data_IF_641426489812
#
_entry.id   IF_641426489812
#
_cell.length_a   1.000
_cell.length_b   1.000
_cell.length_c   1.000
_cell.angle_alpha   90.00
_cell.angle_beta   90.00
_cell.angle_gamma   90.00
#
_symmetry.space_group_name_H-M   'P 1'
#
loop_
_entity.id
_entity.type
_entity.pdbx_description
1 polymer ?
#
# COMPACT_ATOMS: atom_id res chain seq x y z
N UNK A 1 -29.28 -15.63 -12.87
CA UNK A 1 -30.75 -14.70 -13.97
C UNK A 1 -31.53 -14.44 -12.73
N UNK A 2 -32.01 -13.35 -12.13
CA UNK A 2 -32.74 -12.67 -11.52
C UNK A 2 -34.42 -13.11 -11.67
N UNK A 3 -34.71 -12.89 -12.66
CA UNK A 3 -36.09 -13.49 -13.27
C UNK A 3 -36.52 -14.66 -13.01
N UNK A 4 -35.82 -15.53 -13.03
CA UNK A 4 -35.64 -17.33 -12.84
C UNK A 4 -35.54 -17.12 -11.37
N UNK A 5 -34.74 -16.84 -10.42
CA UNK A 5 -34.60 -16.89 -9.14
C UNK A 5 -35.80 -16.20 -8.10
N UNK A 6 -36.55 -15.59 -9.28
CA UNK A 6 -37.62 -14.37 -8.41
C UNK A 6 -38.67 -14.31 -9.21
N UNK A 7 -39.63 -15.16 -9.36
CA UNK A 7 -40.60 -15.12 -10.80
C UNK A 7 -41.98 -14.32 -10.44
N UNK A 8 -41.90 -13.99 -8.97
CA UNK A 8 -43.37 -13.31 -8.35
C UNK A 8 -42.61 -11.82 -7.83
N UNK A 9 -41.57 -11.29 -8.28
CA UNK A 9 -40.85 -10.20 -8.04
C UNK A 9 -40.06 -9.21 -9.33
N UNK A 10 -41.23 -9.46 -10.35
CA UNK A 10 -40.83 -8.41 -12.16
C UNK A 10 -41.13 -7.15 -11.45
N UNK A 11 -41.61 -6.55 -10.94
CA UNK A 11 -41.84 -5.17 -10.51
C UNK A 11 -40.23 -4.53 -9.80
N UNK A 12 -40.42 -5.05 -9.09
CA UNK A 12 -38.51 -5.09 -8.42
C UNK A 12 -37.45 -5.01 -9.09
N UNK A 13 -37.53 -5.97 -9.95
CA UNK A 13 -36.43 -6.55 -11.20
C UNK A 13 -36.31 -5.09 -11.72
N UNK A 14 -37.50 -4.55 -12.33
CA UNK A 14 -37.70 -3.53 -12.89
C UNK A 14 -37.17 -2.24 -12.32
N UNK A 15 -37.69 -1.57 -11.38
CA UNK A 15 -37.04 -0.96 -10.42
C UNK A 15 -35.51 -1.28 -10.38
N UNK A 16 -34.99 -2.32 -10.04
CA UNK A 16 -33.46 -2.03 -9.96
C UNK A 16 -32.82 -1.25 -11.16
N UNK A 17 -33.31 -1.68 -12.19
CA UNK A 17 -32.88 -1.40 -13.36
C UNK A 17 -33.29 0.03 -13.64
N UNK A 18 -34.65 0.87 -13.79
CA UNK A 18 -34.71 1.64 -13.42
C UNK A 18 -33.62 3.00 -12.72
N UNK A 19 -33.68 2.18 -11.11
CA UNK A 19 -32.58 2.61 -10.62
C UNK A 19 -31.24 2.88 -10.59
N UNK A 20 -30.80 1.65 -11.68
CA UNK A 20 -29.65 1.74 -12.26
C UNK A 20 -29.07 2.81 -13.45
N UNK A 21 -30.40 3.17 -14.17
CA UNK A 21 -30.78 4.02 -15.65
C UNK A 21 -30.52 5.69 -14.68
N UNK A 22 -30.88 6.07 -13.28
CA UNK A 22 -30.84 6.82 -12.55
C UNK A 22 -29.69 7.60 -12.46
N UNK A 23 -28.73 6.07 -11.75
CA UNK A 23 -27.32 6.37 -11.73
C UNK A 23 -26.40 6.83 -12.34
N UNK A 24 -26.66 8.12 -13.03
CA UNK A 24 -25.46 9.09 -14.02
C UNK A 24 -24.55 9.75 -14.12
N UNK A 25 -23.84 9.29 -12.89
CA UNK A 25 -22.86 9.72 -12.81
C UNK A 25 -21.52 9.43 -13.17
N UNK A 26 -20.59 10.13 -14.07
CA UNK A 26 -19.71 10.32 -14.75
C UNK A 26 -18.64 10.11 -13.52
N UNK A 27 -18.14 8.74 -13.84
CA UNK A 27 -16.77 8.73 -12.33
C UNK A 27 -15.91 8.21 -13.29
N UNK A 28 -15.16 9.41 -13.54
CA UNK A 28 -13.51 9.11 -14.40
C UNK A 28 -12.73 9.19 -13.62
N UNK A 29 -12.05 7.96 -13.44
CA UNK A 29 -10.83 7.22 -12.34
C UNK A 29 -9.96 7.12 -13.51
N UNK A 30 -9.56 7.95 -14.50
CA UNK A 30 -8.59 7.46 -15.29
C UNK A 30 -7.41 7.66 -15.07
N UNK A 31 -6.78 8.56 -13.61
CA UNK A 31 -5.81 8.86 -13.24
C UNK A 31 -5.57 8.44 -11.72
N UNK A 32 -4.73 7.92 -11.22
CA UNK A 32 -4.12 7.78 -9.51
C UNK A 32 -3.43 9.03 -9.60
N UNK A 33 -3.95 10.08 -9.16
CA UNK A 33 -3.01 11.28 -8.59
C UNK A 33 -2.26 11.13 -7.40
N UNK A 34 -0.80 10.65 -7.96
CA UNK A 34 0.39 10.22 -7.26
C UNK A 34 0.97 11.69 -6.55
N UNK A 35 1.56 11.54 -5.19
CA UNK A 35 1.78 12.86 -4.81
C UNK A 35 3.31 13.19 -5.70
N UNK A 36 2.82 13.99 -6.72
CA UNK A 36 4.08 14.37 -7.93
C UNK A 36 5.62 15.00 -7.70
N UNK A 37 6.32 14.18 -7.20
CA UNK A 37 7.32 14.08 -7.69
C UNK A 37 8.81 14.77 -8.62
N UNK A 38 9.33 15.34 -8.35
CA UNK A 38 10.27 16.03 -9.77
C UNK A 38 11.37 14.49 -9.97
N UNK A 39 12.01 14.69 -10.91
CA UNK A 39 12.54 13.71 -11.17
C UNK A 39 13.76 13.59 -10.36
N UNK A 40 14.62 14.65 -10.01
CA UNK A 40 15.57 14.41 -8.92
C UNK A 40 14.81 14.02 -7.32
N UNK A 41 13.52 14.19 -7.25
CA UNK A 41 12.72 13.75 -6.00
C UNK A 41 12.77 12.02 -6.47
N UNK A 42 12.54 11.65 -7.45
CA UNK A 42 12.27 10.36 -7.88
C UNK A 42 13.55 9.53 -7.47
N UNK A 43 14.74 9.98 -8.24
CA UNK A 43 16.20 9.49 -8.03
C UNK A 43 16.50 9.43 -6.47
N UNK A 44 16.20 10.40 -5.58
CA UNK A 44 16.51 10.22 -4.10
C UNK A 44 15.31 9.06 -3.21
N UNK A 45 14.37 9.54 -4.00
CA UNK A 45 13.65 8.37 -3.28
C UNK A 45 13.99 6.76 -3.55
N UNK A 46 14.55 6.82 -4.78
CA UNK A 46 14.58 5.18 -5.36
C UNK A 46 15.85 4.88 -4.44
N UNK A 47 16.67 5.35 -4.40
CA UNK A 47 18.28 5.16 -3.33
C UNK A 47 17.82 5.52 -2.60
N UNK A 48 17.07 6.09 -1.75
CA UNK A 48 16.69 6.39 -0.02
C UNK A 48 15.94 4.93 0.49
N UNK A 49 15.29 4.59 -0.67
CA UNK A 49 14.49 3.12 -0.21
C UNK A 49 14.73 2.04 -0.22
N UNK A 50 16.44 1.67 -1.29
CA UNK A 50 17.05 0.92 -0.86
C UNK A 50 17.88 0.74 -0.14
N UNK A 51 18.43 2.02 -0.19
CA UNK A 51 19.23 2.06 1.44
C UNK A 51 18.55 1.95 3.15
N UNK A 52 17.59 2.65 2.87
CA UNK A 52 16.34 1.74 4.17
C UNK A 52 16.15 0.61 4.36
N UNK A 53 15.81 0.10 3.02
CA UNK A 53 15.54 -1.54 2.99
C UNK A 53 16.52 -2.49 3.32
N UNK A 54 17.55 -1.92 3.08
CA UNK A 54 19.40 -2.68 3.39
C UNK A 54 19.43 -2.59 5.27
N UNK A 55 19.67 -1.28 5.62
CA UNK A 55 19.54 -0.94 6.88
C UNK A 55 18.43 -1.82 7.93
N UNK A 56 17.66 -1.82 6.90
CA UNK A 56 16.51 -3.01 7.95
C UNK A 56 16.52 -4.35 8.03
N UNK A 57 16.74 -4.62 6.65
CA UNK A 57 17.28 -6.21 6.31
C UNK A 57 18.18 -6.31 7.65
N UNK A 58 19.40 -5.43 8.08
CA UNK A 58 20.73 -6.05 8.98
C UNK A 58 20.42 -5.82 9.89
N UNK A 59 19.04 -5.26 10.86
CA UNK A 59 18.45 -5.33 11.32
C UNK A 59 17.55 -6.54 11.90
N UNK A 60 16.58 -7.02 10.69
CA UNK A 60 16.00 -7.76 10.78
C UNK A 60 16.26 -9.34 10.60
N UNK A 61 17.71 -9.74 10.25
CA UNK A 61 18.24 -10.80 10.01
C UNK A 61 19.23 -10.69 10.31
N UNK A 62 19.72 -11.72 10.79
CA UNK A 62 21.36 -12.05 11.40
C UNK A 62 22.55 -12.20 10.97
N UNK A 63 21.77 -12.83 9.50
CA UNK A 63 22.67 -13.20 8.12
C UNK A 63 21.88 -12.98 6.46
N UNK A 64 22.30 -11.96 6.03
CA UNK A 64 21.80 -11.85 5.02
C UNK A 64 22.18 -12.69 3.62
N UNK A 65 21.34 -13.63 3.90
CA UNK A 65 21.57 -14.72 2.45
C UNK A 65 21.47 -14.47 0.99
N UNK A 66 21.84 -14.98 0.31
CA UNK A 66 21.77 -14.57 -1.30
C UNK A 66 19.71 -14.85 -1.09
N UNK A 67 18.83 -15.98 -0.86
CA UNK A 67 17.78 -16.13 -0.71
C UNK A 67 17.10 -14.37 -0.59
N UNK A 68 17.38 -13.82 0.58
CA UNK A 68 17.18 -12.68 1.03
C UNK A 68 17.45 -11.74 0.23
N UNK A 69 18.74 -11.29 -0.01
CA UNK A 69 19.47 -10.75 -0.90
C UNK A 69 18.13 -10.61 -2.37
N UNK A 70 18.62 -11.61 -3.19
CA UNK A 70 17.29 -11.50 -4.39
C UNK A 70 16.17 -11.11 -4.36
N UNK A 71 15.49 -11.69 -2.63
CA UNK A 71 14.06 -11.17 -2.70
C UNK A 71 13.76 -9.81 -2.57
N UNK A 72 14.97 -8.76 -1.81
CA UNK A 72 14.84 -7.66 -1.54
C UNK A 72 15.26 -6.79 -2.76
N UNK A 73 16.12 -7.41 -3.70
CA UNK A 73 16.40 -6.43 -4.85
C UNK A 73 14.85 -6.51 -5.77
N UNK A 74 14.67 -7.94 -6.28
CA UNK A 74 12.95 -8.36 -7.02
C UNK A 74 12.50 -7.23 -6.31
N UNK A 75 12.28 -7.08 -5.14
CA UNK A 75 11.08 -6.24 -4.68
C UNK A 75 11.14 -4.66 -4.91
N UNK A 76 12.30 -4.23 -4.60
CA UNK A 76 12.52 -2.87 -5.03
C UNK A 76 12.56 -2.36 -6.00
N UNK A 77 12.92 -3.25 -7.40
CA UNK A 77 12.85 -2.94 -8.47
C UNK A 77 11.88 -2.91 -8.91
N UNK A 78 10.82 -3.81 -8.66
CA UNK A 78 9.31 -3.72 -8.91
C UNK A 78 9.08 -2.36 -8.31
N UNK A 79 8.44 -1.70 -7.15
CA UNK A 79 8.48 -0.92 -6.56
C UNK A 79 8.92 0.80 -7.10
N UNK A 80 9.91 0.62 -7.96
CA UNK A 80 10.99 1.80 -8.38
C UNK A 80 10.51 1.69 -9.80
N UNK A 81 9.98 0.33 -10.66
CA UNK A 81 9.66 0.58 -11.55
C UNK A 81 8.08 1.21 -11.94
N UNK A 82 7.48 0.76 -10.77
CA UNK A 82 6.60 1.25 -10.55
C UNK A 82 6.16 2.85 -9.89
N UNK A 83 7.15 3.33 -9.48
CA UNK A 83 7.18 4.70 -9.16
C UNK A 83 6.56 4.32 -7.46
N UNK A 84 6.60 3.25 -7.16
CA UNK A 84 6.26 3.56 -5.79
C UNK A 84 6.86 3.81 -4.25
N UNK A 85 7.99 4.06 -4.51
CA UNK A 85 9.29 4.37 -3.74
C UNK A 85 8.94 5.36 -3.03
N UNK A 86 8.33 6.40 -3.12
CA UNK A 86 8.11 7.83 -2.53
C UNK A 86 7.14 7.79 -1.67
N UNK A 87 6.39 6.96 -1.63
CA UNK A 87 5.07 6.01 -1.16
C UNK A 87 5.44 5.18 0.15
N UNK A 88 6.18 4.36 -0.50
CA UNK A 88 6.75 3.71 0.55
C UNK A 88 7.72 4.14 1.99
N UNK A 89 8.80 5.82 1.29
CA UNK A 89 9.41 6.07 2.24
C UNK A 89 8.32 7.20 2.68
N UNK A 90 7.29 7.65 2.58
CA UNK A 90 6.18 8.36 3.15
C UNK A 90 5.54 7.33 4.40
N UNK A 91 5.08 6.37 3.77
CA UNK A 91 4.26 5.26 4.72
C UNK A 91 5.66 4.74 6.19
N UNK A 92 7.08 4.55 5.91
CA UNK A 92 8.03 4.58 7.01
C UNK A 92 8.33 5.65 7.82
N UNK A 93 8.21 7.12 7.16
CA UNK A 93 8.21 7.87 8.15
C UNK A 93 7.13 8.02 9.07
N UNK A 94 5.85 7.40 8.52
CA UNK A 94 4.79 7.73 9.63
C UNK A 94 4.96 6.83 10.37
N UNK A 95 5.43 5.53 10.13
CA UNK A 95 5.59 3.95 11.41
C UNK A 95 6.93 4.68 12.21
N UNK A 96 7.80 5.21 11.97
CA UNK A 96 8.65 5.79 12.64
C UNK A 96 8.60 6.70 14.21
N UNK A 97 7.19 6.98 13.90
CA UNK A 97 6.68 7.94 14.90
C UNK A 97 5.98 7.48 16.24
N UNK A 98 6.14 5.84 15.88
CA UNK A 98 5.35 5.47 16.73
C UNK A 98 6.06 4.48 17.77
N UNK A 99 5.74 3.39 18.51
CA UNK A 99 6.79 2.35 19.16
C UNK A 99 6.34 1.45 18.87
N UNK A 100 4.98 1.16 18.43
CA UNK A 100 4.74 -0.14 17.76
C UNK A 100 3.84 -0.20 16.77
N UNK A 101 4.14 -1.13 15.53
CA UNK A 101 2.71 -0.47 14.13
C UNK A 101 2.45 -1.76 13.97
N UNK A 102 1.57 -2.61 13.58
CA UNK A 102 1.06 -3.42 12.55
C UNK A 102 0.63 -3.40 10.95
N UNK A 103 1.67 -3.60 10.15
CA UNK A 103 1.05 -3.70 9.10
C UNK A 103 0.34 -4.68 8.74
N UNK A 104 -1.02 -4.49 7.68
CA UNK A 104 -1.95 -5.81 7.21
C UNK A 104 -1.69 -6.08 6.33
N UNK A 105 -2.39 -7.06 5.62
CA UNK A 105 -3.51 -7.61 4.45
C UNK A 105 -1.98 -7.73 3.77
N UNK A 106 -2.26 -7.53 2.95
CA UNK A 106 -1.32 -7.56 1.05
C UNK A 106 0.27 -6.74 2.04
N UNK A 107 0.34 -5.82 2.34
CA UNK A 107 1.58 -5.50 2.54
C UNK A 107 2.77 -6.60 3.28
N UNK A 108 1.71 -7.34 3.90
CA UNK A 108 2.78 -8.42 4.91
C UNK A 108 3.28 -9.11 4.39
N UNK A 109 3.19 -9.47 2.49
CA UNK A 109 3.62 -10.41 1.86
C UNK A 109 5.34 -9.77 1.20
N UNK A 110 5.30 -8.12 1.75
CA UNK A 110 6.56 -7.56 1.30
C UNK A 110 7.63 -7.49 2.01
N UNK A 111 9.02 -7.90 1.32
CA UNK A 111 9.92 -7.88 2.43
C UNK A 111 10.65 -6.64 2.51
N UNK A 112 10.77 -5.41 1.62
CA UNK A 112 10.36 -4.41 1.54
C UNK A 112 10.03 -3.85 2.98
N UNK A 113 8.70 -4.12 2.94
CA UNK A 113 7.42 -3.81 3.98
C UNK A 113 8.06 -4.45 5.43
N UNK A 114 8.65 -5.20 5.43
CA UNK A 114 9.07 -6.04 6.77
C UNK A 114 10.53 -5.18 7.29
N UNK A 115 11.87 -5.23 5.71
CA UNK A 115 12.51 -4.16 6.30
C UNK A 115 12.54 -2.60 6.51
N UNK A 116 11.58 -2.19 6.22
CA UNK A 116 11.07 -0.93 6.65
C UNK A 116 10.21 -0.49 8.12
N UNK A 117 9.90 -1.68 8.65
CA UNK A 117 9.10 -1.67 9.69
C UNK A 117 7.74 -1.35 9.93
N UNK A 118 7.42 -1.53 8.59
CA UNK A 118 5.89 -1.58 8.26
C UNK A 118 4.96 -2.56 8.74
N UNK A 119 5.70 -3.56 8.45
CA UNK A 119 5.30 -5.19 8.61
C UNK A 119 5.77 -5.51 10.11
N UNK A 120 5.63 -6.45 10.36
CA UNK A 120 5.97 -7.52 11.42
C UNK A 120 6.21 -9.07 11.20
N UNK A 121 5.59 -9.53 9.52
CA UNK A 121 6.02 -10.34 9.62
C UNK A 121 6.68 -11.21 8.16
N UNK A 122 7.86 -11.84 9.03
CA UNK A 122 8.72 -11.90 8.05
C UNK A 122 7.86 -12.93 6.56
N UNK A 123 8.23 -12.57 5.56
CA UNK A 123 7.27 -13.00 4.11
C UNK A 123 8.17 -14.12 4.01
N UNK A 124 9.65 -14.52 3.95
CA UNK A 124 10.31 -15.78 3.97
C UNK A 124 9.99 -16.80 4.58
N UNK A 125 9.64 -16.56 6.10
CA UNK A 125 9.25 -17.38 7.25
C UNK A 125 8.40 -18.08 6.28
N UNK A 126 7.19 -17.37 6.21
CA UNK A 126 6.31 -17.60 6.52
C UNK A 126 5.71 -18.10 4.27
N UNK A 127 6.82 -17.89 3.57
CA UNK A 127 6.32 -18.45 2.76
C UNK A 127 5.39 -17.02 1.82
N UNK A 128 5.06 -15.84 2.20
CA UNK A 128 4.36 -15.06 1.30
C UNK A 128 4.35 -14.51 0.10
N UNK A 129 3.66 -14.69 -0.99
CA UNK A 129 3.83 -14.10 -2.43
C UNK A 129 3.51 -12.88 -2.45
N UNK A 130 4.91 -11.94 -2.83
CA UNK A 130 4.28 -10.73 -3.01
C UNK A 130 3.85 -9.94 -3.98
N UNK A 131 3.41 -11.17 -5.44
CA UNK A 131 3.17 -10.91 -6.67
C UNK A 131 1.44 -10.50 -6.27
N UNK A 132 0.78 -11.23 -5.07
CA UNK A 132 -0.34 -10.60 -4.33
C UNK A 132 -0.61 -9.06 -3.65
N UNK A 133 0.78 -8.96 -3.71
CA UNK A 133 0.69 -6.82 -3.29
C UNK A 133 1.19 -6.24 -4.17
N UNK A 134 2.29 -6.55 -5.30
CA UNK A 134 3.08 -6.00 -6.22
C UNK A 134 3.16 -6.55 -7.10
N UNK A 135 2.51 -6.58 -8.76
CA UNK A 135 3.33 -7.43 -9.65
C UNK A 135 2.93 -6.48 -11.02
N UNK A 136 3.78 -7.10 -12.07
CA UNK A 136 3.96 -5.79 -13.10
C UNK A 136 3.06 -5.39 -13.85
N UNK A 137 2.03 -6.37 -13.85
CA UNK A 137 0.78 -6.19 -15.03
C UNK A 137 -0.33 -5.16 -13.98
N UNK A 138 -0.21 -5.27 -12.66
CA UNK A 138 -1.21 -4.73 -12.02
C UNK A 138 -1.00 -2.71 -12.37
N UNK A 139 -2.29 -2.27 -12.61
CA UNK A 139 -2.11 -0.41 -13.10
C UNK A 139 -2.38 0.06 -11.54
N UNK A 140 -2.64 -0.35 -10.37
CA UNK A 140 -3.42 0.08 -9.26
C UNK A 140 -2.44 0.47 -8.44
N UNK A 141 -2.60 1.48 -7.41
CA UNK A 141 -1.80 1.81 -6.16
C UNK A 141 -1.88 0.33 -5.57
N UNK A 142 -0.86 -0.10 -4.81
CA UNK A 142 -1.14 -1.21 -3.42
C UNK A 142 -1.62 -0.64 -2.13
N UNK A 143 -2.39 -0.73 -1.73
CA UNK A 143 -2.72 -0.15 -0.38
C UNK A 143 -2.17 -1.18 0.80
N UNK A 144 -1.68 -0.06 1.49
CA UNK A 144 -0.84 -0.24 3.05
C UNK A 144 -1.66 0.18 4.23
N UNK A 145 -2.01 -1.26 4.51
CA UNK A 145 -3.07 -1.15 5.92
C UNK A 145 -2.10 -1.36 7.23
N UNK A 146 -2.25 0.11 8.16
CA UNK A 146 -1.46 -0.64 9.41
C UNK A 146 -2.04 -0.04 10.53
N UNK A 147 -2.25 -0.46 11.72
CA UNK A 147 -2.66 -0.92 12.76
C UNK A 147 -1.70 -0.12 13.89
N UNK A 148 -2.03 1.04 14.52
CA UNK A 148 -1.30 2.08 15.16
C UNK A 148 -1.94 1.72 16.68
N UNK A 149 -0.98 1.97 17.81
CA UNK A 149 -1.86 2.02 19.62
C UNK A 149 -2.71 3.11 19.28
N UNK A 150 -3.93 2.53 20.17
CA UNK A 150 -4.98 3.72 20.40
C UNK A 150 -4.00 5.04 21.32
N UNK A 151 -3.50 4.84 22.00
CA UNK A 151 -2.91 6.14 22.94
C UNK A 151 -2.40 6.86 22.20
N UNK A 152 -1.81 6.70 21.10
CA UNK A 152 -0.64 7.04 20.14
C UNK A 152 -1.83 8.09 18.86
N UNK A 153 -2.79 7.44 18.14
CA UNK A 153 -3.65 7.75 17.35
C UNK A 153 -3.41 8.81 16.91
N UNK A 154 -3.93 9.67 17.84
CA UNK A 154 -4.25 11.51 17.67
C UNK A 154 -2.70 12.35 17.22
N UNK A 155 -1.54 11.85 18.19
CA UNK A 155 -0.59 12.49 17.98
C UNK A 155 0.07 12.14 16.44
N UNK A 156 -0.38 10.45 15.64
CA UNK A 156 0.25 10.35 14.45
C UNK A 156 -0.99 11.20 13.51
N UNK A 157 -2.13 10.86 13.93
CA UNK A 157 -2.61 12.13 12.71
C UNK A 157 -2.54 13.33 13.03
N UNK A 158 -2.32 13.96 14.01
CA UNK A 158 -1.47 15.37 14.72
C UNK A 158 -0.36 16.02 12.94
N UNK A 159 0.57 14.36 13.49
CA UNK A 159 1.72 14.57 12.48
C UNK A 159 1.96 14.16 11.32
N UNK A 160 0.77 14.02 10.65
CA UNK A 160 0.67 13.75 9.44
C UNK A 160 -0.10 14.60 8.48
N UNK A 161 -1.28 15.27 9.47
CA UNK A 161 -2.26 16.83 8.92
C UNK A 161 -0.89 17.84 8.78
N UNK A 162 -0.04 18.01 9.95
CA UNK A 162 0.94 18.83 9.70
C UNK A 162 2.12 18.70 8.84
N UNK A 163 2.80 17.42 8.41
CA UNK A 163 3.42 17.02 7.64
C UNK A 163 3.07 17.44 6.53
N UNK A 164 2.03 16.45 5.46
CA UNK A 164 1.38 16.29 4.46
C UNK A 164 0.32 17.24 4.13
N UNK A 165 -0.16 17.84 5.13
CA UNK A 165 -1.09 19.11 4.92
C UNK A 165 -2.76 18.42 4.59
N UNK A 166 -3.71 19.57 4.80
CA UNK A 166 -5.05 18.60 4.94
C UNK A 166 -5.39 18.89 3.35
N UNK A 167 -4.77 19.28 2.28
CA UNK A 167 -4.94 18.35 0.68
C UNK A 167 -5.01 17.40 -0.04
N UNK A 168 -3.59 16.34 0.98
CA UNK A 168 -3.54 15.25 1.09
C UNK A 168 -3.59 14.46 1.56
N UNK A 169 -4.60 14.42 3.01
CA UNK A 169 -5.20 14.19 4.17
C UNK A 169 -6.34 13.92 4.21
N UNK A 170 -6.70 12.70 4.59
CA UNK A 170 -8.16 12.49 4.89
C UNK A 170 -8.43 11.24 5.80
N UNK A 171 -9.73 11.81 6.56
CA UNK A 171 -10.33 11.18 7.44
C UNK A 171 -11.76 9.97 7.00
#
# INVERSE_FOLDING_TARGET
>A
DMVRLFPNSLEAINNSHYLAQRCKRKWSFVNTIFPGLSLKDTYRSNKKLRDYAYQGAIVRYTILTDKIKQRIEYEINLIIQKGFAPYFLIVRDIVSRTRATIGRGSAAASIVSYCLFITQVDPLRYNLIFDRFIHPERSDMPDIDIDFPWDERDDILDYVFKKYGNKRTAM
#
